data_IF_670199558533
#
_entry.id   IF_670199558533
#
_cell.length_a   1.000
_cell.length_b   1.000
_cell.length_c   1.000
_cell.angle_alpha   90.00
_cell.angle_beta   90.00
_cell.angle_gamma   90.00
#
_symmetry.space_group_name_H-M   'P 1'
#
loop_
_entity.id
_entity.type
_entity.pdbx_description
1 polymer ?
#
# COMPACT_ATOMS: atom_id res chain seq x y z
N UNK A 1 9.03 5.13 20.09
CA UNK A 1 8.97 5.67 19.12
C UNK A 1 7.80 6.24 18.70
N UNK A 2 7.97 7.69 17.60
CA UNK A 2 6.79 8.54 16.87
C UNK A 2 5.80 8.07 16.49
N UNK A 3 4.80 7.75 16.98
CA UNK A 3 3.63 7.16 16.22
C UNK A 3 3.02 8.38 15.32
N UNK A 4 3.61 9.45 15.08
CA UNK A 4 3.32 10.34 13.96
C UNK A 4 4.22 10.42 12.27
N UNK A 5 5.13 8.83 12.43
CA UNK A 5 5.41 8.74 11.85
C UNK A 5 5.05 7.43 10.72
N UNK A 6 4.30 6.36 11.69
CA UNK A 6 3.57 5.73 11.35
C UNK A 6 1.96 5.92 10.28
N UNK A 7 1.54 7.04 11.01
CA UNK A 7 0.54 7.44 10.71
C UNK A 7 0.25 8.50 9.24
N UNK A 8 1.54 8.65 9.12
CA UNK A 8 2.12 9.20 7.88
C UNK A 8 2.36 8.40 6.71
N UNK A 9 2.77 7.14 7.14
CA UNK A 9 3.21 6.05 5.95
C UNK A 9 1.39 5.55 5.63
N UNK A 10 0.52 5.57 7.31
CA UNK A 10 -0.70 5.19 6.71
C UNK A 10 -1.72 5.98 5.58
N UNK A 11 -1.59 6.91 5.77
CA UNK A 11 -2.36 8.30 4.88
C UNK A 11 -1.64 7.96 4.05
N UNK A 12 -0.27 7.79 3.06
CA UNK A 12 0.00 7.60 1.91
C UNK A 12 0.06 6.00 1.46
N UNK A 13 0.05 5.07 2.33
CA UNK A 13 -0.34 4.06 1.87
C UNK A 13 -2.14 3.52 1.54
N UNK A 14 -3.05 4.61 1.93
CA UNK A 14 -4.62 4.23 1.57
C UNK A 14 -4.38 5.37 0.31
N UNK A 15 -3.91 6.47 0.04
CA UNK A 15 -3.76 7.05 -1.30
C UNK A 15 -3.42 5.90 -2.29
N UNK A 16 -2.26 5.71 -2.20
CA UNK A 16 -1.21 4.37 -3.07
C UNK A 16 -2.38 3.49 -3.47
N UNK A 17 -2.96 2.60 -2.55
CA UNK A 17 -4.13 1.50 -2.44
C UNK A 17 -5.37 1.74 -3.28
N UNK A 18 -5.57 3.03 -2.92
CA UNK A 18 -6.86 3.66 -3.83
C UNK A 18 -6.39 3.97 -5.28
N UNK A 19 -5.50 4.40 -5.47
CA UNK A 19 -4.36 4.91 -7.07
C UNK A 19 -4.11 3.24 -7.59
N UNK A 20 -3.84 2.20 -6.68
CA UNK A 20 -3.65 1.20 -7.36
C UNK A 20 -5.10 0.26 -8.27
N UNK A 21 -6.23 0.58 -7.31
CA UNK A 21 -7.28 -0.50 -7.57
C UNK A 21 -8.46 0.35 -7.87
N UNK A 22 -8.14 1.44 -7.42
CA UNK A 22 -9.75 2.60 -7.72
C UNK A 22 -10.54 2.29 -6.22
N UNK A 23 -10.34 1.59 -5.41
CA UNK A 23 -10.93 1.62 -4.08
C UNK A 23 -10.42 1.71 -2.73
N UNK A 24 -10.93 1.64 -1.61
CA UNK A 24 -10.23 1.25 -0.19
C UNK A 24 -10.45 0.23 0.28
N UNK A 25 -9.22 -0.59 0.51
CA UNK A 25 -9.14 -1.98 0.53
C UNK A 25 -8.28 -1.69 1.98
N UNK A 26 -8.70 -2.63 3.22
CA UNK A 26 -8.05 -1.79 4.23
C UNK A 26 -6.75 -3.13 4.75
N UNK A 27 -6.71 -4.02 4.18
CA UNK A 27 -6.09 -5.20 4.67
C UNK A 27 -4.14 -4.66 3.50
N UNK A 28 -4.71 -4.37 2.16
CA UNK A 28 -3.77 -3.62 1.42
C UNK A 28 -2.65 -2.35 1.75
N UNK A 29 -3.92 -2.01 2.15
CA UNK A 29 -3.72 -0.44 3.03
C UNK A 29 -2.77 -0.62 3.98
N UNK A 30 -3.21 -1.76 5.07
CA UNK A 30 -2.21 -2.37 5.88
C UNK A 30 -0.73 -2.93 5.88
N UNK A 31 -1.16 -3.76 4.50
CA UNK A 31 0.23 -4.03 3.97
C UNK A 31 1.25 -2.65 3.46
N UNK A 32 0.68 -1.65 2.66
CA UNK A 32 1.88 -0.96 1.99
C UNK A 32 1.81 0.12 3.19
N UNK A 33 0.89 -0.05 3.94
CA UNK A 33 1.86 1.15 5.54
C UNK A 33 3.34 0.33 5.67
N UNK A 34 2.89 -0.79 6.05
CA UNK A 34 4.16 -1.69 6.62
C UNK A 34 5.15 -1.83 5.70
N UNK A 35 5.45 -1.70 4.40
CA UNK A 35 6.07 -2.18 3.74
C UNK A 35 7.34 -0.67 3.41
N UNK A 36 5.76 0.70 3.32
CA UNK A 36 6.32 2.06 2.99
C UNK A 36 7.25 2.08 4.74
N UNK A 37 7.17 1.51 5.70
CA UNK A 37 7.49 1.80 7.06
C UNK A 37 8.71 1.26 7.24
N UNK A 38 8.72 0.04 6.60
CA UNK A 38 10.24 -0.80 7.23
C UNK A 38 11.21 -0.74 6.09
N UNK A 39 11.11 -0.11 4.53
CA UNK A 39 12.09 0.46 3.63
C UNK A 39 11.89 1.62 3.81
N UNK A 40 11.65 2.64 4.67
CA UNK A 40 11.67 3.74 4.45
C UNK A 40 12.88 4.32 4.61
N UNK A 41 14.30 3.84 4.28
CA UNK A 41 15.74 4.43 4.51
C UNK A 41 16.19 4.37 3.16
N UNK A 42 15.68 3.26 1.95
CA UNK A 42 16.30 3.28 0.93
C UNK A 42 15.40 3.30 0.16
N UNK A 43 15.24 4.62 -0.80
CA UNK A 43 13.94 4.46 -1.88
C UNK A 43 13.84 3.95 -3.25
N UNK A 44 14.99 2.84 -3.33
CA UNK A 44 15.18 1.57 -4.56
C UNK A 44 14.48 0.39 -3.76
N UNK A 45 15.15 0.08 -2.26
CA UNK A 45 14.17 -0.99 -1.33
C UNK A 45 12.77 -0.90 -1.42
N UNK A 46 12.40 0.66 -1.25
CA UNK A 46 10.94 0.84 -1.28
C UNK A 46 10.32 0.69 -2.62
N UNK A 47 10.63 1.35 -3.59
CA UNK A 47 9.98 0.70 -4.79
C UNK A 47 9.96 -0.85 -5.35
N UNK A 48 11.21 -1.43 -5.08
CA UNK A 48 11.02 -3.18 -5.45
C UNK A 48 10.15 -3.28 -4.39
N UNK A 49 10.13 -3.62 -3.50
CA UNK A 49 8.90 -4.07 -2.06
C UNK A 49 7.57 -3.63 -2.73
N UNK A 50 7.03 -2.19 -2.97
CA UNK A 50 6.40 -2.23 -3.39
C UNK A 50 5.70 -2.22 -4.92
N UNK A 51 6.92 -3.09 -5.77
CA UNK A 51 6.37 -3.39 -7.08
C UNK A 51 6.20 -4.90 -6.99
N UNK A 52 6.63 -5.53 -6.02
CA UNK A 52 6.42 -7.20 -5.05
C UNK A 52 4.88 -7.17 -5.19
N UNK A 53 4.26 -6.07 -4.95
CA UNK A 53 2.92 -6.27 -4.27
C UNK A 53 1.87 -5.87 -5.68
N UNK A 54 2.61 -5.69 -7.08
CA UNK A 54 2.01 -5.30 -8.16
C UNK A 54 0.52 -6.85 -8.30
N UNK A 55 0.83 -7.93 -8.19
CA UNK A 55 0.64 -9.40 -8.51
C UNK A 55 -0.76 -9.00 -7.81
N UNK A 56 -0.63 -8.56 -6.74
CA UNK A 56 -1.80 -8.96 -5.00
C UNK A 56 -2.93 -7.85 -5.75
N UNK A 57 -2.31 -6.47 -5.89
CA UNK A 57 -2.96 -5.73 -6.73
C UNK A 57 -4.19 -6.13 -8.13
N UNK A 58 -3.25 -6.04 -8.54
CA UNK A 58 -4.08 -6.87 -9.73
C UNK A 58 -5.21 -8.19 -9.60
N UNK A 59 -4.83 -8.74 -8.49
CA UNK A 59 -5.85 -10.13 -8.48
C UNK A 59 -6.98 -9.61 -7.62
N UNK A 60 -6.56 -8.61 -6.88
CA UNK A 60 -7.61 -7.83 -5.92
C UNK A 60 -8.61 -7.43 -6.92
N UNK A 61 -8.05 -6.56 -8.05
CA UNK A 61 -8.90 -5.45 -8.89
C UNK A 61 -9.86 -7.08 -9.46
N UNK A 62 -9.27 -7.52 -10.09
CA UNK A 62 -9.93 -9.03 -11.29
C UNK A 62 -11.19 -9.66 -9.89
N UNK A 63 -11.17 -9.79 -8.61
CA UNK A 63 -11.92 -10.68 -7.80
C UNK A 63 -12.89 -10.07 -7.14
N UNK A 64 -12.37 -8.54 -6.29
CA UNK A 64 -12.91 -8.38 -5.87
C UNK A 64 -13.70 -6.73 -5.95
N UNK A 65 -13.42 -6.34 -7.18
CA UNK A 65 -13.87 -4.98 -7.59
C UNK A 65 -15.04 -4.70 -7.38
N UNK A 66 -15.46 -3.65 -6.33
CA UNK A 66 -16.78 -3.17 -5.91
C UNK A 66 -17.68 -2.99 -6.98
N UNK A 67 -18.71 -3.25 -7.30
CA UNK A 67 -19.91 -3.19 -8.68
C UNK A 67 -20.61 -1.56 -7.80
N UNK A 68 -20.08 -0.84 -8.91
CA UNK A 68 -20.51 0.81 -9.34
C UNK A 68 -21.92 1.21 -9.40
#
# INVERSE_FOLDING_TARGET
MDDSMLSFYADSAKRYVKKKIGYEQEYLEIMVTTVMFEHRLSSDDLKEALMALEPIFALEVLTNEPLK
#
